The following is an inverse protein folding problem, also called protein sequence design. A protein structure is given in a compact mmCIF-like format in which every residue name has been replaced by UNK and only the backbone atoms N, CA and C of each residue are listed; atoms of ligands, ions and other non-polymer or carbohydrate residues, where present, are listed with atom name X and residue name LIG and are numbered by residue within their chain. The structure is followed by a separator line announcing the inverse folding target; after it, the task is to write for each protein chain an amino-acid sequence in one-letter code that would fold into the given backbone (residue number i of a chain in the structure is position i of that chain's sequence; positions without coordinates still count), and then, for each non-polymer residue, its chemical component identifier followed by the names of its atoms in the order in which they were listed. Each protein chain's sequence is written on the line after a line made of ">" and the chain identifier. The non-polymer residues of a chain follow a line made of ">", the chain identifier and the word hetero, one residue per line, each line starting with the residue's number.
data_IF_907059021004
#
_entry.id   IF_907059021004
#
_cell.length_a   1.000
_cell.length_b   1.000
_cell.length_c   1.000
_cell.angle_alpha   90.00
_cell.angle_beta   90.00
_cell.angle_gamma   90.00
#
_symmetry.space_group_name_H-M   'P 1'
#
loop_
_entity.id
_entity.type
_entity.pdbx_description
1 polymer ?
#
# COMPACT_ATOMS: atom_id res chain seq x y z
N UNK A 1 4.31 -11.49 -22.68
CA UNK A 1 4.50 -11.61 -20.99
C UNK A 1 5.59 -11.96 -20.32
N UNK A 2 6.43 -11.67 -20.18
CA UNK A 2 7.65 -12.18 -19.17
C UNK A 2 6.89 -12.68 -17.47
N UNK A 3 7.12 -13.46 -16.94
CA UNK A 3 6.92 -13.88 -15.70
C UNK A 3 8.46 -14.17 -15.35
N UNK A 4 8.71 -13.65 -14.23
CA UNK A 4 9.74 -14.26 -13.56
C UNK A 4 9.47 -14.47 -12.20
N UNK A 5 9.55 -16.11 -11.58
CA UNK A 5 8.96 -16.62 -10.36
C UNK A 5 10.14 -16.91 -9.67
N UNK A 6 10.28 -16.57 -8.46
CA UNK A 6 11.71 -16.78 -6.99
C UNK A 6 10.69 -17.48 -6.34
N UNK A 7 11.18 -18.29 -5.24
CA UNK A 7 11.25 -19.32 -4.22
C UNK A 7 12.06 -18.24 -3.01
N UNK A 8 11.06 -17.83 -2.56
CA UNK A 8 11.15 -17.12 -1.11
C UNK A 8 12.19 -18.02 -0.18
N UNK A 9 13.21 -17.45 0.77
CA UNK A 9 13.97 -17.76 1.37
C UNK A 9 13.53 -18.86 2.76
N UNK A 10 12.13 -18.48 3.41
CA UNK A 10 12.05 -19.37 4.05
C UNK A 10 10.52 -20.10 4.41
N UNK A 11 9.86 -20.73 3.48
CA UNK A 11 8.92 -21.38 3.51
C UNK A 11 8.31 -21.83 2.27
N UNK A 12 8.91 -21.61 1.22
CA UNK A 12 8.74 -22.12 -0.20
C UNK A 12 7.20 -21.13 -0.76
N UNK A 13 7.83 -19.71 -0.29
CA UNK A 13 6.79 -18.54 -0.83
C UNK A 13 6.93 -18.67 -2.09
N UNK A 14 6.02 -18.49 -3.06
CA UNK A 14 6.08 -18.09 -4.31
C UNK A 14 5.83 -16.60 -4.59
N UNK A 15 6.99 -15.84 -4.97
CA UNK A 15 6.77 -14.64 -5.42
C UNK A 15 7.20 -14.62 -6.79
N UNK A 16 6.18 -13.83 -7.91
CA UNK A 16 6.14 -13.73 -8.84
C UNK A 16 6.65 -11.85 -9.33
N UNK A 17 7.02 -11.95 -10.46
CA UNK A 17 7.42 -9.99 -11.14
C UNK A 17 7.00 -10.52 -12.17
N UNK A 18 6.48 -9.57 -12.83
CA UNK A 18 5.93 -9.28 -14.38
C UNK A 18 6.38 -7.92 -14.57
N UNK A 19 7.54 -7.95 -15.33
CA UNK A 19 8.44 -6.27 -15.74
C UNK A 19 8.04 -6.22 -17.40
N UNK A 20 6.95 -5.57 -17.52
CA UNK A 20 6.89 -5.04 -19.14
C UNK A 20 6.19 -3.71 -19.07
N UNK A 21 6.12 -3.14 -20.32
CA UNK A 21 5.46 -1.98 -20.29
C UNK A 21 4.20 -1.73 -19.97
N UNK A 22 3.50 -0.49 -20.10
CA UNK A 22 2.20 -0.22 -19.97
C UNK A 22 1.61 -0.83 -20.74
N UNK A 23 0.21 -0.91 -20.23
CA UNK A 23 -0.78 -1.66 -21.58
C UNK A 23 -0.83 -3.36 -21.77
N UNK A 24 0.40 -3.80 -21.56
CA UNK A 24 0.16 -5.15 -21.40
C UNK A 24 -0.62 -6.19 -20.40
N UNK A 25 -2.00 -5.45 -20.12
CA UNK A 25 -2.63 -6.40 -19.15
C UNK A 25 -2.42 -6.74 -18.01
N UNK A 26 -1.35 -6.51 -17.49
CA UNK A 26 -0.76 -6.76 -15.80
C UNK A 26 -2.23 -6.71 -14.51
N UNK A 27 -3.12 -5.18 -15.22
CA UNK A 27 -4.15 -4.73 -14.32
C UNK A 27 -4.87 -6.25 -14.50
N UNK A 28 -5.12 -6.29 -15.63
CA UNK A 28 -6.09 -8.05 -15.96
C UNK A 28 -5.78 -9.00 -15.28
N UNK A 29 -4.46 -9.07 -15.39
CA UNK A 29 -3.99 -10.28 -14.82
C UNK A 29 -3.94 -10.51 -12.92
N UNK A 30 -4.07 -9.24 -12.25
CA UNK A 30 -4.16 -8.62 -11.26
C UNK A 30 -5.87 -8.67 -10.80
N UNK A 31 -6.97 -8.81 -11.67
CA UNK A 31 -8.41 -8.90 -11.60
C UNK A 31 -8.73 -10.46 -11.29
N UNK A 32 -7.68 -11.25 -13.15
CA UNK A 32 -8.19 -12.62 -12.79
C UNK A 32 -7.55 -13.53 -11.70
N UNK A 33 -6.69 -13.12 -10.84
CA UNK A 33 -6.46 -13.87 -9.77
C UNK A 33 -6.94 -13.40 -8.23
N UNK A 34 -7.54 -12.06 -8.93
CA UNK A 34 -8.16 -12.05 -7.68
C UNK A 34 -9.82 -12.45 -7.49
N UNK A 35 -10.28 -12.77 -8.81
CA UNK A 35 -11.41 -13.75 -9.34
C UNK A 35 -11.69 -14.98 -9.00
N UNK A 36 -10.16 -15.58 -9.14
CA UNK A 36 -9.76 -16.80 -8.69
C UNK A 36 -9.89 -16.84 -6.94
N UNK A 37 -9.62 -16.30 -6.30
CA UNK A 37 -9.58 -16.30 -4.58
C UNK A 37 -10.53 -15.68 -3.97
N UNK A 38 -11.91 -15.00 -4.77
CA UNK A 38 -13.16 -14.59 -4.78
C UNK A 38 -14.28 -16.47 -4.73
N UNK A 39 -13.63 -17.13 -6.07
CA UNK A 39 -14.50 -18.44 -6.56
C UNK A 39 -14.11 -19.21 -5.17
N UNK A 40 -12.58 -19.43 -5.04
CA UNK A 40 -12.77 -19.95 -3.64
C UNK A 40 -12.48 -19.94 -2.38
N UNK A 41 -13.17 -18.90 -2.08
CA UNK A 41 -13.61 -18.10 -1.02
C UNK A 41 -12.57 -18.03 0.66
N UNK A 42 -11.54 -17.49 -0.09
CA UNK A 42 -9.63 -16.99 0.39
C UNK A 42 -9.55 -15.66 -0.08
N UNK A 43 -10.88 -14.97 0.00
CA UNK A 43 -10.10 -13.37 -0.10
C UNK A 43 -9.61 -12.99 1.26
N UNK A 44 -9.80 -13.59 2.35
CA UNK A 44 -8.90 -13.13 3.35
C UNK A 44 -8.03 -12.88 3.35
N UNK A 45 -7.11 -14.25 2.50
CA UNK A 45 -5.53 -14.27 2.60
C UNK A 45 -5.08 -12.98 1.39
N UNK A 46 -5.94 -12.86 1.06
CA UNK A 46 -5.48 -11.85 -0.59
C UNK A 46 -5.68 -10.17 0.15
N UNK A 47 -4.29 -9.48 0.16
CA UNK A 47 -4.01 -8.29 -0.15
C UNK A 47 -3.61 -7.33 -0.74
N UNK A 48 -4.30 -6.58 -1.56
CA UNK A 48 -3.75 -5.59 -3.33
C UNK A 48 -3.32 -4.20 -2.47
N UNK A 49 -1.95 -4.56 -2.95
CA UNK A 49 -1.35 -3.14 -2.85
C UNK A 49 -0.73 -2.83 -4.00
N UNK A 50 -1.08 -1.14 -4.02
CA UNK A 50 0.09 -0.15 -4.78
C UNK A 50 1.05 0.98 -4.34
N UNK A 51 1.84 1.27 -5.28
CA UNK A 51 2.27 2.51 -4.73
C UNK A 51 0.99 3.79 -4.72
N UNK A 52 0.44 4.23 -5.52
CA UNK A 52 -0.34 5.25 -5.46
C UNK A 52 -1.84 5.26 -5.38
N UNK A 53 -2.85 5.97 -4.77
CA UNK A 53 -3.85 5.92 -4.24
C UNK A 53 -4.98 5.53 -5.57
N UNK A 54 -4.46 6.28 -6.89
CA UNK A 54 -5.13 5.96 -8.17
C UNK A 54 -5.05 4.61 -8.48
N UNK A 55 -3.93 4.13 -8.68
CA UNK A 55 -3.20 2.52 -8.83
C UNK A 55 -4.15 1.49 -7.64
N UNK A 56 -4.35 2.24 -6.53
CA UNK A 56 -4.53 1.14 -5.27
C UNK A 56 -6.52 0.94 -5.79
N UNK A 57 -6.85 1.79 -5.95
CA UNK A 57 -8.55 1.87 -6.92
C UNK A 57 -8.59 1.12 -7.71
N UNK A 58 -7.83 0.97 -8.85
CA UNK A 58 -7.75 0.67 -10.34
C UNK A 58 -7.89 -1.09 -9.75
N UNK A 59 -7.17 -1.50 -9.13
CA UNK A 59 -7.06 -2.36 -8.44
C UNK A 59 -7.85 -3.04 -7.49
N UNK A 60 -8.66 -2.06 -6.89
CA UNK A 60 -9.81 -2.63 -5.50
C UNK A 60 -8.55 -3.00 -4.27
N UNK A 61 -7.59 -1.95 -3.86
CA UNK A 61 -6.98 -2.68 -3.15
C UNK A 61 -6.87 -0.99 -2.22
N UNK A 62 -5.65 -1.26 -1.76
CA UNK A 62 -4.90 0.08 -0.73
C UNK A 62 -3.51 0.33 -1.00
N UNK A 63 -3.10 1.90 -0.16
CA UNK A 63 -1.58 1.97 -0.83
C UNK A 63 -0.57 1.06 0.62
N UNK A 64 0.53 0.93 -0.42
CA UNK A 64 1.76 0.19 0.82
C UNK A 64 1.62 1.02 2.19
N UNK A 65 1.37 2.69 1.79
CA UNK A 65 1.49 3.63 2.84
C UNK A 65 0.57 3.07 4.12
N UNK A 66 -0.87 2.95 3.26
CA UNK A 66 -1.76 2.77 4.62
C UNK A 66 -1.55 1.48 5.18
N UNK A 67 -1.59 0.57 4.28
CA UNK A 67 -1.83 -0.82 4.26
C UNK A 67 -0.26 -1.10 6.19
N UNK A 68 1.12 -0.48 5.46
CA UNK A 68 1.86 -0.25 6.89
C UNK A 68 1.24 0.40 7.96
N UNK A 69 1.10 1.48 7.81
CA UNK A 69 0.48 1.90 9.01
C UNK A 69 -0.73 1.79 9.82
N UNK A 70 -1.85 0.93 9.28
CA UNK A 70 -2.57 -0.03 9.51
C UNK A 70 -2.20 -1.16 10.78
N UNK A 71 -1.04 -1.76 10.00
CA UNK A 71 -0.02 -2.55 10.77
C UNK A 71 0.50 -2.44 12.08
N UNK A 72 0.82 -0.77 12.43
CA UNK A 72 1.80 -0.16 13.33
C UNK A 72 0.59 0.28 14.02
N UNK A 73 -0.98 0.47 13.68
CA UNK A 73 -1.75 0.72 14.90
C UNK A 73 -2.37 -0.12 15.63
N UNK A 74 -1.79 -1.14 14.94
CA UNK A 74 -2.05 -2.41 16.57
C UNK A 74 -1.17 -2.47 17.70
N UNK A 75 -0.31 -1.20 17.89
CA UNK A 75 -0.13 -0.61 19.05
C UNK A 75 -0.71 0.74 19.96
N UNK A 76 -1.90 0.49 20.62
CA UNK A 76 -2.40 1.68 21.52
C UNK A 76 -2.48 2.70 20.75
N UNK A 77 -4.24 3.08 20.29
CA UNK A 77 -4.66 4.45 19.48
C UNK A 77 -3.50 5.78 20.21
N UNK A 78 -2.81 6.82 19.89
CA UNK A 78 -2.80 7.49 20.03
C UNK A 78 -3.05 8.41 20.44
N UNK A 79 -3.22 8.79 21.46
CA UNK A 79 -4.48 10.14 22.29
C UNK A 79 -4.23 10.93 21.80
N UNK A 80 -4.30 11.68 20.91
CA UNK A 80 -4.11 13.06 20.48
C UNK A 80 -4.42 14.12 21.70
N UNK A 81 -3.89 14.16 22.37
CA UNK A 81 -4.39 15.21 23.58
C UNK A 81 -4.31 16.58 23.09
N UNK A 82 -5.57 17.21 23.09
CA UNK A 82 -5.49 18.68 22.68
C UNK A 82 -4.58 19.47 23.13
N UNK A 83 -3.41 19.72 22.44
CA UNK A 83 -2.15 20.46 22.65
C UNK A 83 -0.89 20.06 22.17
N UNK A 84 -1.43 19.37 20.80
CA UNK A 84 0.24 19.14 20.47
C UNK A 84 -0.14 19.64 18.85
N UNK A 85 -0.23 20.89 18.64
CA UNK A 85 -0.41 21.96 17.92
C UNK A 85 0.91 22.67 17.81
N UNK A 86 1.79 22.65 18.06
CA UNK A 86 3.13 23.84 18.44
C UNK A 86 3.21 24.03 16.85
N UNK A 87 2.22 24.94 16.67
CA UNK A 87 2.68 26.19 15.72
C UNK A 87 4.23 26.76 16.20
N UNK A 88 5.42 26.70 15.47
CA UNK A 88 6.31 26.99 15.55
C UNK A 88 6.71 27.84 14.46
N UNK A 89 6.26 29.31 13.97
CA UNK A 89 6.07 30.37 13.20
C UNK A 89 7.03 31.29 13.89
N UNK A 90 8.27 31.35 13.80
CA UNK A 90 9.56 32.40 14.36
C UNK A 90 9.50 32.90 12.83
N UNK A 91 9.93 34.11 13.02
CA UNK A 91 9.07 34.96 13.94
C UNK A 91 9.05 36.86 13.00
N UNK A 92 8.44 37.20 13.81
CA UNK A 92 8.52 38.63 13.87
C UNK A 92 9.57 39.48 14.35
N UNK A 93 10.50 40.67 13.53
CA UNK A 93 10.72 41.30 14.37
C UNK A 93 10.99 42.57 14.08
N UNK A 94 9.97 43.43 14.60
CA UNK A 94 9.68 44.90 14.34
C UNK A 94 10.94 45.79 14.62
N UNK A 95 11.12 46.67 13.70
CA UNK A 95 11.31 47.88 14.08
C UNK A 95 12.71 48.81 13.79
N UNK A 96 12.62 49.61 13.22
CA UNK A 96 14.00 50.91 13.43
C UNK A 96 15.11 50.53 12.51
N UNK A 97 15.58 51.44 11.27
CA UNK A 97 15.32 52.78 11.12
C UNK A 97 14.87 53.23 9.51
#
# INVERSE_FOLDING_TARGET
>A
MKCIVFLGDNNGQLIMCIPECGGTGKSQLIRAVSKYFLVTKRMQMMRKLAPTGIAAAEIGGMTIHSFLDEQRYSGKPRTIKPGDSKLEKNGDSSNTY
#
